data_IF_304935656286
#
_entry.id   IF_304935656286
#
_cell.length_a   1.000
_cell.length_b   1.000
_cell.length_c   1.000
_cell.angle_alpha   90.00
_cell.angle_beta   90.00
_cell.angle_gamma   90.00
#
_symmetry.space_group_name_H-M   'P 1'
#
loop_
_entity.id
_entity.type
_entity.pdbx_description
1 polymer ?
#
# COMPACT_ATOMS: atom_id res chain seq x y z
N UNK A 1 -11.71 11.40 -5.97
CA UNK A 1 -11.15 11.66 -7.23
C UNK A 1 -9.75 11.67 -6.83
N UNK A 2 -8.83 10.87 -7.72
CA UNK A 2 -7.36 11.28 -8.13
C UNK A 2 -7.12 12.83 -9.07
N UNK A 3 -6.38 13.23 -8.47
CA UNK A 3 -6.13 14.37 -8.70
C UNK A 3 -4.45 14.51 -8.43
N UNK A 4 -3.45 15.02 -9.71
CA UNK A 4 -2.20 15.13 -9.64
C UNK A 4 -1.80 16.22 -10.48
N UNK A 5 -0.40 17.38 -9.99
CA UNK A 5 -0.45 18.63 -10.67
C UNK A 5 0.38 17.72 -12.22
N UNK A 6 0.93 16.52 -11.90
CA UNK A 6 1.68 16.33 -12.99
C UNK A 6 0.76 15.85 -14.51
N UNK A 7 -0.50 16.41 -14.49
CA UNK A 7 -1.97 16.47 -15.36
C UNK A 7 -2.45 16.73 -15.36
N UNK A 8 -2.24 18.19 -15.51
CA UNK A 8 -3.66 19.47 -15.26
C UNK A 8 -4.54 19.19 -15.49
N UNK A 9 -5.18 18.89 -17.04
CA UNK A 9 -6.54 18.76 -17.48
C UNK A 9 -7.04 17.12 -16.82
N UNK A 10 -6.66 15.88 -16.04
CA UNK A 10 -6.80 15.24 -15.50
C UNK A 10 -8.36 14.23 -15.80
N UNK A 11 -8.80 15.73 -15.22
CA UNK A 11 -10.68 15.66 -15.36
C UNK A 11 -11.18 15.21 -16.57
N UNK A 12 -11.07 16.04 -17.48
CA UNK A 12 -11.23 15.87 -18.86
C UNK A 12 -10.87 14.45 -20.03
N UNK A 13 -10.29 13.87 -18.95
CA UNK A 13 -9.76 12.29 -19.39
C UNK A 13 -10.42 11.10 -18.27
N UNK A 14 -10.74 11.75 -17.25
CA UNK A 14 -12.04 10.38 -16.77
C UNK A 14 -13.19 9.98 -17.31
N UNK A 15 -13.34 8.91 -17.25
CA UNK A 15 -12.78 7.88 -16.36
C UNK A 15 -11.35 7.39 -16.31
N UNK A 16 -10.72 7.33 -15.61
CA UNK A 16 -9.24 7.00 -16.26
C UNK A 16 -8.97 5.13 -15.96
N UNK A 17 -10.01 4.46 -15.09
CA UNK A 17 -10.03 3.58 -14.69
C UNK A 17 -11.19 2.63 -15.72
N UNK A 18 -11.30 1.05 -16.33
CA UNK A 18 -11.94 0.72 -16.55
C UNK A 18 -13.06 0.07 -15.30
N UNK A 19 -14.07 0.82 -14.98
CA UNK A 19 -15.04 0.93 -13.82
C UNK A 19 -15.98 -0.78 -13.80
N UNK A 20 -15.75 -1.40 -15.21
CA UNK A 20 -16.88 -2.73 -15.26
C UNK A 20 -15.14 -3.77 -15.67
N UNK A 21 -14.07 -3.52 -15.33
CA UNK A 21 -13.29 -4.34 -15.91
C UNK A 21 -12.46 -4.94 -14.10
N UNK A 22 -11.50 -6.21 -14.24
CA UNK A 22 -10.81 -6.54 -12.75
C UNK A 22 -10.28 -5.76 -12.50
N UNK A 23 -10.01 -6.06 -10.84
CA UNK A 23 -8.70 -5.29 -10.34
C UNK A 23 -7.91 -5.23 -10.79
N UNK A 24 -7.18 -6.01 -11.66
CA UNK A 24 -5.97 -5.91 -12.51
C UNK A 24 -6.36 -5.16 -13.76
N UNK A 25 -7.13 -4.80 -14.01
CA UNK A 25 -7.13 -3.88 -15.22
C UNK A 25 -7.17 -2.05 -14.86
N UNK A 26 -7.78 -2.15 -13.76
CA UNK A 26 -7.53 -0.68 -12.68
C UNK A 26 -6.13 -0.66 -12.43
N UNK A 27 -5.77 -1.28 -12.01
CA UNK A 27 -4.06 -1.32 -11.74
C UNK A 27 -3.42 -0.64 -12.70
N UNK A 28 -3.18 -1.62 -14.29
CA UNK A 28 -2.85 -1.28 -14.93
C UNK A 28 -2.91 -0.02 -15.79
N UNK A 29 -4.50 0.44 -15.67
CA UNK A 29 -5.13 1.69 -16.01
C UNK A 29 -4.21 2.82 -15.43
N UNK A 30 -3.88 2.68 -13.86
CA UNK A 30 -3.40 3.51 -12.90
C UNK A 30 -2.25 3.81 -13.13
N UNK A 31 -1.68 2.50 -13.33
CA UNK A 31 0.28 2.47 -13.51
C UNK A 31 0.42 3.29 -15.37
N UNK A 32 -0.42 3.07 -15.87
CA UNK A 32 -0.45 3.49 -17.64
C UNK A 32 -0.53 5.67 -17.35
N UNK A 33 -1.63 5.56 -16.37
CA UNK A 33 -1.66 6.92 -16.10
C UNK A 33 -0.80 7.55 -15.41
N UNK A 34 -0.16 7.06 -14.32
CA UNK A 34 0.89 7.67 -13.74
C UNK A 34 2.46 7.82 -14.59
N UNK A 35 2.34 6.97 -15.58
CA UNK A 35 3.97 6.93 -16.73
C UNK A 35 3.70 8.16 -17.84
N UNK A 36 2.13 8.32 -18.00
CA UNK A 36 2.03 9.22 -18.79
C UNK A 36 2.36 10.41 -18.11
N UNK A 37 1.55 11.12 -16.67
CA UNK A 37 2.31 11.75 -16.16
C UNK A 37 3.79 11.59 -15.32
N UNK A 38 4.82 10.90 -16.13
CA UNK A 38 5.97 11.49 -16.00
C UNK A 38 6.79 10.76 -14.91
N UNK A 39 6.17 9.99 -14.03
CA UNK A 39 6.67 9.18 -13.21
C UNK A 39 6.94 8.24 -13.95
N UNK A 40 8.45 7.53 -12.96
CA UNK A 40 9.32 6.49 -13.56
C UNK A 40 8.57 5.76 -12.80
N UNK A 41 8.64 3.95 -13.47
CA UNK A 41 7.67 2.52 -13.60
C UNK A 41 7.98 2.16 -12.10
N UNK A 42 9.26 2.56 -11.37
CA UNK A 42 9.84 1.66 -9.96
C UNK A 42 9.20 2.68 -9.19
N UNK A 43 8.79 3.66 -9.03
CA UNK A 43 8.09 4.52 -8.35
C UNK A 43 6.62 4.45 -8.14
N UNK A 44 6.27 4.15 -9.27
CA UNK A 44 4.72 4.32 -9.47
C UNK A 44 4.59 2.77 -8.86
N UNK A 45 5.12 1.72 -9.11
CA UNK A 45 5.46 0.65 -8.61
C UNK A 45 5.03 0.33 -7.40
N UNK A 46 6.16 1.43 -6.23
CA UNK A 46 6.41 1.22 -5.00
C UNK A 46 5.18 2.13 -4.74
N UNK A 47 4.30 2.79 -5.15
CA UNK A 47 3.21 3.65 -4.29
C UNK A 47 2.14 2.66 -4.62
N UNK A 48 2.17 2.05 -5.61
CA UNK A 48 1.08 1.00 -6.08
C UNK A 48 0.87 0.26 -5.56
N UNK A 49 1.91 -0.73 -4.92
CA UNK A 49 2.31 -2.19 -4.46
C UNK A 49 3.10 -1.84 -3.07
N UNK A 50 3.25 -1.28 -2.21
CA UNK A 50 3.97 -1.08 -1.22
C UNK A 50 4.08 -2.43 -0.24
N UNK A 51 5.54 -2.42 0.28
CA UNK A 51 5.89 -3.46 1.35
C UNK A 51 4.73 -2.96 2.65
N UNK A 52 4.81 -4.46 3.55
CA UNK A 52 3.84 -3.89 4.59
C UNK A 52 5.31 -2.54 5.23
N UNK A 53 4.67 -1.57 5.64
CA UNK A 53 5.77 -0.70 5.88
C UNK A 53 4.82 0.32 7.23
N UNK A 54 3.97 -0.03 7.61
CA UNK A 54 3.13 0.80 8.72
C UNK A 54 3.29 0.32 10.17
N UNK A 55 3.97 -0.77 10.30
CA UNK A 55 3.80 -1.28 11.44
C UNK A 55 5.47 -2.10 11.56
N UNK A 56 6.05 -1.38 11.03
CA UNK A 56 7.78 -2.07 11.00
C UNK A 56 8.32 -1.21 11.73
N UNK A 57 8.82 -1.38 12.82
CA UNK A 57 9.59 -0.70 14.22
C UNK A 57 11.27 -0.05 13.40
N UNK A 58 11.34 -1.19 12.63
CA UNK A 58 13.24 -1.48 12.10
C UNK A 58 12.86 -0.79 10.65
N UNK A 59 11.73 -0.50 10.36
CA UNK A 59 12.22 0.67 8.66
C UNK A 59 13.08 1.97 9.25
N UNK A 60 13.67 1.85 8.36
CA UNK A 60 14.73 2.98 7.77
C UNK A 60 13.44 4.88 7.79
N UNK A 61 13.31 6.07 8.77
CA UNK A 61 12.61 6.69 9.21
C UNK A 61 13.02 7.63 7.84
N UNK A 62 13.65 7.53 6.94
CA UNK A 62 13.41 8.05 5.83
C UNK A 62 12.15 8.11 4.68
N UNK A 63 12.34 6.48 4.87
CA UNK A 63 12.22 5.47 4.09
C UNK A 63 10.43 5.17 4.29
N UNK A 64 10.25 5.33 5.77
CA UNK A 64 8.88 5.48 6.04
C UNK A 64 8.17 6.67 6.31
N UNK A 65 8.87 7.90 5.87
CA UNK A 65 8.18 9.14 5.45
C UNK A 65 8.02 9.59 4.09
N UNK A 66 8.76 8.58 3.29
CA UNK A 66 8.30 8.37 1.72
C UNK A 66 7.50 7.82 1.50
N UNK A 67 7.07 6.48 2.47
CA UNK A 67 5.95 6.10 2.35
C UNK A 67 4.56 7.00 2.73
N UNK A 68 5.00 7.19 3.84
CA UNK A 68 4.15 7.81 4.61
C UNK A 68 3.15 9.15 4.08
N UNK A 69 4.44 9.68 3.52
CA UNK A 69 3.63 11.27 2.41
C UNK A 69 3.58 10.64 1.59
N UNK A 70 3.15 9.54 0.36
CA UNK A 70 2.71 9.15 -0.41
C UNK A 70 1.28 8.30 -0.51
N UNK A 71 1.71 7.90 0.58
CA UNK A 71 -0.19 7.37 1.42
C UNK A 71 -1.05 8.57 1.22
N UNK A 72 -0.87 9.37 1.43
CA UNK A 72 -1.65 11.00 1.50
C UNK A 72 -2.57 10.71 0.06
N UNK A 73 -1.49 10.69 -0.93
CA UNK A 73 -2.06 10.80 -2.24
C UNK A 73 -2.34 9.97 -3.49
N UNK A 74 -2.27 8.72 -2.33
CA UNK A 74 -3.13 7.30 -3.41
C UNK A 74 -3.21 6.16 -2.86
N UNK A 75 -4.53 5.50 -2.92
CA UNK A 75 -4.35 4.06 -2.10
C UNK A 75 -3.72 2.97 -2.75
N UNK A 76 -2.87 2.23 -1.78
CA UNK A 76 -2.24 1.58 -2.41
C UNK A 76 -3.04 -0.04 -2.72
N UNK A 77 -2.52 -1.01 -3.47
CA UNK A 77 -3.23 -2.12 -3.81
C UNK A 77 -3.20 -3.04 -2.91
N UNK A 78 -4.37 -3.22 -2.81
CA UNK A 78 -4.55 -4.69 -1.37
C UNK A 78 -5.23 -6.35 -1.98
N UNK A 79 -4.69 -6.82 -1.71
CA UNK A 79 -4.76 -8.48 -1.91
C UNK A 79 -3.33 -9.02 -2.59
N UNK A 80 -3.83 -10.31 -2.97
CA UNK A 80 -2.65 -11.19 -3.83
C UNK A 80 -2.26 -10.57 -5.27
N UNK A 81 -0.80 -10.34 -4.95
CA UNK A 81 -0.45 -10.00 -6.46
C UNK A 81 0.81 -10.10 -6.52
N UNK A 82 1.27 -11.00 -8.39
CA UNK A 82 2.45 -11.15 -8.83
C UNK A 82 2.74 -10.34 -9.83
N UNK A 83 3.46 -9.34 -10.05
CA UNK A 83 3.15 -8.74 -11.03
C UNK A 83 4.97 -8.31 -11.86
N UNK A 84 4.29 -8.78 -12.86
CA UNK A 84 5.76 -8.47 -13.96
C UNK A 84 5.07 -6.99 -15.04
N UNK A 85 6.09 -6.47 -14.94
CA UNK A 85 6.21 -5.06 -15.93
C UNK A 85 7.23 -4.70 -16.70
N UNK A 86 6.96 -3.80 -18.00
CA UNK A 86 8.37 -3.61 -18.69
C UNK A 86 7.45 -2.12 -19.38
N UNK A 87 8.41 -1.28 -19.23
CA UNK A 87 8.63 0.69 -19.80
C UNK A 87 8.94 0.77 -21.33
N UNK A 88 10.02 -0.97 -21.61
CA UNK A 88 11.10 -0.80 -22.52
C UNK A 88 12.19 -0.72 -21.90
N UNK A 89 12.49 -0.03 -21.29
CA UNK A 89 14.06 0.20 -20.53
C UNK A 89 13.98 -0.65 -19.15
N UNK A 90 13.32 -0.53 -18.33
CA UNK A 90 13.19 -0.70 -16.50
C UNK A 90 11.74 -2.63 -17.22
N UNK A 91 12.58 -3.99 -16.88
CA UNK A 91 11.69 -5.00 -16.74
C UNK A 91 11.95 -5.00 -14.90
N UNK A 92 10.61 -5.75 -14.08
CA UNK A 92 10.22 -5.37 -13.01
C UNK A 92 9.69 -6.43 -12.86
N UNK A 93 9.52 -6.88 -11.14
CA UNK A 93 8.87 -8.04 -10.85
C UNK A 93 8.65 -8.03 -10.10
N UNK A 94 7.24 -7.64 -8.97
CA UNK A 94 6.93 -6.93 -7.69
C UNK A 94 6.16 -7.97 -6.91
N UNK A 95 5.85 -8.22 -5.74
CA UNK A 95 5.04 -9.06 -4.84
C UNK A 95 4.28 -8.18 -3.97
N UNK A 96 2.85 -8.52 -3.56
CA UNK A 96 2.08 -7.96 -3.07
C UNK A 96 2.72 -8.07 -1.32
N UNK A 97 2.35 -7.18 -0.19
CA UNK A 97 3.24 -6.78 1.05
C UNK A 97 3.09 -8.01 1.72
N UNK A 98 2.39 -8.92 1.64
CA UNK A 98 1.90 -10.17 2.53
C UNK A 98 2.80 -11.57 1.49
N UNK A 99 3.46 -11.24 0.23
CA UNK A 99 3.78 -11.93 -0.60
C UNK A 99 2.93 -13.53 -0.97
N UNK A 100 1.75 -13.14 -1.01
CA UNK A 100 0.60 -14.49 -1.15
C UNK A 100 0.49 -14.94 -2.25
N UNK A 101 1.64 -14.16 -3.95
CA UNK A 101 1.69 -14.81 -4.95
C UNK A 101 2.99 -15.15 -5.03
N UNK A 102 4.19 -16.48 -5.40
CA UNK A 102 5.16 -16.57 -5.54
C UNK A 102 5.78 -16.18 -6.82
N UNK A 103 7.10 -15.53 -6.17
CA UNK A 103 7.70 -15.11 -7.99
C UNK A 103 9.73 -15.78 -7.29
N UNK A 104 9.82 -16.51 -8.48
CA UNK A 104 10.92 -17.21 -8.30
C UNK A 104 12.02 -17.09 -9.34
N UNK A 105 13.24 -16.46 -9.36
CA UNK A 105 14.07 -16.14 -10.69
C UNK A 105 15.11 -16.90 -11.14
N UNK A 106 15.91 -17.18 -11.98
CA UNK A 106 17.10 -17.46 -12.43
C UNK A 106 17.38 -16.59 -13.18
N UNK A 107 18.91 -16.31 -13.09
CA UNK A 107 19.68 -15.76 -13.72
C UNK A 107 20.59 -16.59 -14.70
N UNK A 108 21.28 -16.47 -15.79
CA UNK A 108 22.30 -17.13 -16.46
C UNK A 108 22.88 -16.46 -16.50
N UNK A 109 24.63 -17.52 -17.48
CA UNK A 109 25.37 -17.14 -17.74
C UNK A 109 25.32 -15.81 -18.80
N UNK A 110 24.73 -16.29 -20.25
CA UNK A 110 24.49 -15.00 -20.95
C UNK A 110 22.76 -14.21 -20.59
N UNK A 111 23.44 -13.91 -19.54
CA UNK A 111 22.62 -12.94 -18.74
C UNK A 111 20.98 -12.64 -19.21
N UNK A 112 20.43 -13.99 -19.42
CA UNK A 112 19.44 -14.55 -19.50
C UNK A 112 18.20 -14.30 -18.04
N UNK A 113 16.99 -13.37 -17.75
CA UNK A 113 16.44 -12.95 -16.71
C UNK A 113 15.37 -13.99 -16.68
N UNK A 114 15.12 -15.06 -15.88
CA UNK A 114 13.77 -15.79 -16.05
C UNK A 114 12.74 -15.56 -14.78
N UNK A 115 11.65 -14.87 -14.66
CA UNK A 115 10.96 -14.59 -13.56
C UNK A 115 9.76 -15.23 -13.41
N UNK A 116 9.16 -15.95 -12.64
CA UNK A 116 7.79 -16.87 -13.20
C UNK A 116 7.63 -17.22 -11.39
N UNK A 117 6.34 -17.78 -11.55
CA UNK A 117 5.74 -17.93 -9.66
C UNK A 117 6.32 -19.26 -9.49
N UNK A 118 6.73 -20.04 -10.45
CA UNK A 118 7.21 -21.45 -10.39
C UNK A 118 8.09 -21.68 -11.36
N UNK A 119 8.85 -22.97 -10.45
CA UNK A 119 10.45 -23.75 -10.91
C UNK A 119 9.76 -24.30 -12.29
N UNK A 120 10.62 -24.67 -12.87
CA UNK A 120 10.56 -25.72 -14.08
C UNK A 120 9.82 -25.16 -15.58
N UNK A 121 9.84 -23.56 -15.37
CA UNK A 121 9.12 -23.35 -16.77
C UNK A 121 9.87 -22.66 -17.87
N UNK A 122 11.32 -23.11 -17.63
CA UNK A 122 12.25 -23.21 -18.55
C UNK A 122 13.35 -23.99 -18.07
N UNK A 123 14.15 -25.07 -19.29
CA UNK A 123 14.41 -26.13 -18.75
C UNK A 123 16.45 -25.33 -18.66
N UNK A 124 16.78 -25.10 -17.42
CA UNK A 124 18.02 -24.57 -17.67
C UNK A 124 19.13 -26.02 -17.14
N UNK A 125 20.17 -25.91 -17.76
CA UNK A 125 21.29 -26.56 -17.39
C UNK A 125 21.63 -26.04 -16.17
N UNK A 126 22.09 -26.90 -15.51
CA UNK A 126 23.08 -26.53 -13.76
C UNK A 126 24.17 -25.17 -14.16
N UNK A 127 24.89 -25.05 -15.39
CA UNK A 127 25.86 -24.94 -15.78
C UNK A 127 25.72 -23.75 -16.01
N UNK A 128 24.84 -23.42 -16.86
CA UNK A 128 24.27 -22.02 -17.10
C UNK A 128 23.78 -21.26 -16.25
N UNK A 129 23.03 -21.46 -14.76
CA UNK A 129 22.43 -21.14 -13.77
C UNK A 129 23.82 -20.18 -13.25
N UNK A 130 24.04 -19.27 -13.54
CA UNK A 130 24.59 -18.18 -12.51
C UNK A 130 23.91 -17.72 -10.72
N UNK A 131 22.86 -17.29 -10.83
CA UNK A 131 21.85 -16.83 -9.98
C UNK A 131 20.76 -18.10 -9.67
N UNK A 132 19.95 -17.86 -8.75
CA UNK A 132 18.13 -18.58 -8.39
C UNK A 132 17.95 -18.14 -6.91
N UNK A 133 16.75 -17.24 -7.01
CA UNK A 133 15.91 -16.67 -5.97
C UNK A 133 14.98 -16.89 -6.19
N UNK A 134 14.15 -16.33 -4.87
CA UNK A 134 12.86 -15.77 -5.04
C UNK A 134 12.91 -13.88 -4.15
N UNK A 135 11.56 -13.70 -5.36
CA UNK A 135 11.28 -12.19 -4.77
C UNK A 135 10.59 -12.74 -3.49
N UNK A 136 10.40 -11.67 -2.61
CA UNK A 136 10.34 -12.06 -0.83
C UNK A 136 8.47 -11.19 -0.90
N UNK A 137 8.05 -11.00 -0.02
CA UNK A 137 6.72 -10.57 0.53
C UNK A 137 7.21 -9.01 0.24
N UNK A 138 6.52 -8.34 -0.50
CA UNK A 138 6.66 -6.98 -0.46
C UNK A 138 8.14 -6.30 -1.57
N UNK A 139 8.91 -7.16 -1.78
CA UNK A 139 9.49 -6.83 -2.41
C UNK A 139 9.84 -6.68 -4.43
N UNK A 140 10.58 -5.08 -4.96
CA UNK A 140 10.39 -5.44 -5.88
C UNK A 140 11.78 -5.66 -6.21
N UNK A 141 11.82 -6.22 -7.53
CA UNK A 141 13.33 -6.59 -8.57
C UNK A 141 13.11 -6.02 -9.29
N UNK A 142 14.38 -5.15 -9.83
CA UNK A 142 14.50 -4.62 -10.88
C UNK A 142 15.16 -4.78 -12.30
N UNK A 143 15.36 -4.63 -13.07
CA UNK A 143 16.50 -4.93 -14.33
C UNK A 143 16.48 -4.07 -15.05
N UNK A 144 17.69 -3.10 -14.98
CA UNK A 144 17.64 -2.18 -16.46
C UNK A 144 18.50 -2.73 -17.48
N UNK A 145 18.06 -3.04 -18.80
CA UNK A 145 17.93 -4.14 -19.91
C UNK A 145 19.08 -3.16 -20.40
N UNK A 146 19.26 -1.83 -20.35
CA UNK A 146 20.48 -1.16 -20.74
C UNK A 146 21.41 -1.15 -20.48
N UNK A 147 21.91 -0.95 -18.77
CA UNK A 147 22.98 -1.47 -18.71
C UNK A 147 23.18 -2.70 -18.11
N UNK A 148 22.42 -3.32 -17.95
CA UNK A 148 22.30 -4.83 -17.19
C UNK A 148 22.38 -5.05 -15.68
N UNK A 149 22.38 -3.97 -14.79
CA UNK A 149 21.96 -4.22 -13.37
C UNK A 149 20.91 -4.47 -12.78
N UNK A 150 20.80 -5.46 -12.29
CA UNK A 150 19.78 -5.89 -11.28
C UNK A 150 19.70 -5.07 -9.69
N UNK A 151 18.70 -4.39 -9.94
CA UNK A 151 18.32 -3.91 -8.35
C UNK A 151 17.42 -4.09 -7.98
N UNK A 152 17.45 -4.65 -6.62
CA UNK A 152 16.72 -4.92 -5.56
C UNK A 152 15.99 -4.13 -4.55
N UNK A 153 15.20 -4.31 -3.78
CA UNK A 153 14.15 -3.45 -2.93
C UNK A 153 14.97 -2.42 -2.06
N UNK A 154 16.33 -2.76 -1.85
CA UNK A 154 16.82 -1.89 -0.70
C UNK A 154 17.57 -0.84 -1.88
N UNK A 155 18.14 -1.12 -2.70
CA UNK A 155 19.01 0.19 -3.85
C UNK A 155 17.79 0.66 -4.40
N UNK A 156 16.00 0.55 -4.98
CA UNK A 156 15.77 1.14 -5.21
C UNK A 156 14.79 2.41 -4.58
N UNK A 157 14.75 1.41 -2.81
CA UNK A 157 14.12 2.49 -2.15
C UNK A 157 15.06 3.38 -1.41
N UNK A 158 16.51 2.79 -1.43
CA UNK A 158 17.54 4.32 -1.27
C UNK A 158 17.25 5.28 -1.79
N UNK A 159 17.41 5.00 -3.47
CA UNK A 159 16.85 6.00 -4.44
C UNK A 159 15.31 6.79 -3.92
N UNK A 160 15.26 5.73 -4.38
CA UNK A 160 13.45 6.47 -3.86
C UNK A 160 13.08 7.71 -2.77
N UNK A 161 13.54 7.18 -1.60
CA UNK A 161 13.96 8.04 -0.07
C UNK A 161 14.62 9.60 -0.24
N UNK A 162 15.56 8.87 -1.16
CA UNK A 162 16.69 10.11 -1.08
C UNK A 162 16.12 11.65 -2.21
N UNK A 163 15.45 11.05 -3.27
CA UNK A 163 15.02 12.04 -4.32
C UNK A 163 14.35 13.74 -3.45
N UNK A 164 13.64 13.24 -2.25
CA UNK A 164 13.17 14.69 -1.64
C UNK A 164 13.22 14.40 -0.38
N UNK A 165 13.06 15.61 0.45
CA UNK A 165 13.09 15.62 1.77
C UNK A 165 12.07 15.34 2.76
N UNK A 166 11.38 14.05 2.22
CA UNK A 166 10.07 13.60 2.64
C UNK A 166 10.02 14.18 4.22
N UNK A 167 10.70 13.51 5.13
CA UNK A 167 10.85 13.60 6.63
C UNK A 167 10.19 14.88 6.62
N UNK A 168 11.37 15.88 6.26
CA UNK A 168 11.21 17.06 6.74
C UNK A 168 9.76 18.17 5.78
N UNK A 169 9.16 17.36 5.45
CA UNK A 169 7.84 17.75 4.86
C UNK A 169 7.03 17.41 5.71
N UNK A 170 6.69 15.99 5.99
CA UNK A 170 5.77 15.53 6.89
C UNK A 170 6.03 16.10 8.54
N UNK A 171 7.37 16.57 8.93
CA UNK A 171 7.63 17.39 10.24
C UNK A 171 6.84 18.09 10.47
N UNK A 172 7.21 19.15 8.85
CA UNK A 172 6.69 20.86 9.18
C UNK A 172 5.20 20.90 8.45
N UNK A 173 4.63 20.11 7.70
CA UNK A 173 3.44 20.36 6.96
C UNK A 173 2.23 19.22 7.67
N UNK A 174 2.51 18.22 8.00
CA UNK A 174 1.47 16.98 8.54
C UNK A 174 1.26 17.19 10.05
N UNK A 175 0.21 17.64 10.22
CA UNK A 175 -1.04 17.19 12.22
C UNK A 175 -0.93 15.83 12.04
N UNK A 176 -0.87 15.05 13.18
CA UNK A 176 -1.05 13.72 13.58
C UNK A 176 -2.46 14.42 14.04
N UNK A 177 -3.54 13.27 13.94
CA UNK A 177 -4.25 13.44 15.63
C UNK A 177 -3.56 13.11 16.83
N UNK A 178 -4.18 13.36 17.99
CA UNK A 178 -3.52 12.76 19.37
C UNK A 178 -4.24 12.07 20.13
N UNK A 179 -3.19 10.34 19.96
CA UNK A 179 -4.60 9.25 20.67
C UNK A 179 -5.00 10.14 22.00
N UNK A 180 -6.86 9.56 22.53
CA UNK A 180 -7.48 9.77 23.05
C UNK A 180 -6.59 10.09 24.53
N UNK A 181 -6.01 9.12 25.02
CA UNK A 181 -5.16 8.97 25.95
C UNK A 181 -4.20 10.12 26.03
N UNK A 182 -3.65 10.49 25.28
CA UNK A 182 -2.80 11.75 25.63
C UNK A 182 -3.39 13.29 24.84
N UNK A 183 -4.41 12.81 25.15
CA UNK A 183 -5.40 14.48 25.23
C UNK A 183 -5.68 15.23 26.46
N UNK A 184 -5.26 16.26 26.36
CA UNK A 184 -5.36 17.16 27.90
C UNK A 184 -6.38 16.75 28.24
N UNK A 185 -6.95 17.23 29.66
CA UNK A 185 -8.23 16.70 30.46
C UNK A 185 -9.26 17.56 29.86
N UNK A 186 -8.77 19.01 29.90
CA UNK A 186 -9.67 19.92 28.72
C UNK A 186 -9.65 20.09 27.59
N UNK A 187 -9.16 18.78 26.67
CA UNK A 187 -10.09 18.93 25.70
C UNK A 187 -10.85 17.45 25.73
N UNK A 188 -10.64 16.70 26.74
CA UNK A 188 -11.34 15.60 26.44
C UNK A 188 -13.02 15.88 27.73
N UNK A 189 -13.57 16.38 26.87
CA UNK A 189 -14.56 17.09 27.23
C UNK A 189 -15.57 15.96 27.18
N UNK A 190 -15.64 15.51 28.68
CA UNK A 190 -16.27 14.56 29.29
C UNK A 190 -17.87 15.53 29.41
N UNK A 191 -19.18 15.34 28.25
CA UNK A 191 -20.42 15.73 28.87
C UNK A 191 -20.64 14.47 29.71
N UNK A 192 -20.20 14.19 31.22
CA UNK A 192 -21.00 13.84 31.66
C UNK A 192 -22.52 13.79 31.65
N UNK A 193 -23.67 13.55 30.76
CA UNK A 193 -24.74 13.65 30.95
C UNK A 193 -25.38 13.13 31.71
N UNK A 194 -26.02 14.25 32.75
CA UNK A 194 -27.01 13.66 33.95
C UNK A 194 -28.23 12.60 33.04
N UNK A 195 -28.62 12.02 34.39
CA UNK A 195 -29.21 10.69 34.08
C UNK A 195 -30.78 10.62 33.23
N UNK A 196 -31.32 12.01 33.21
CA UNK A 196 -32.97 12.56 32.15
C UNK A 196 -31.98 12.99 30.85
N UNK A 197 -31.10 13.49 30.77
CA UNK A 197 -30.61 13.58 29.29
C UNK A 197 -30.09 12.92 28.85
N UNK A 198 -29.41 11.66 29.72
CA UNK A 198 -29.29 10.80 28.92
C UNK A 198 -30.33 9.71 28.45
N UNK A 199 -31.11 9.40 29.18
CA UNK A 199 -32.59 9.20 29.08
C UNK A 199 -33.67 9.36 28.03
N UNK A 200 -33.44 10.98 27.66
CA UNK A 200 -33.87 11.55 26.91
C UNK A 200 -33.15 11.50 25.45
N UNK A 201 -31.80 11.52 25.38
CA UNK A 201 -31.38 11.28 24.43
C UNK A 201 -31.44 9.70 23.72
N UNK A 202 -31.67 8.19 24.75
CA UNK A 202 -31.79 7.48 24.18
C UNK A 202 -32.82 7.05 23.41
N UNK A 203 -34.31 7.40 24.09
CA UNK A 203 -35.34 7.51 23.65
C UNK A 203 -35.37 8.31 22.11
N UNK A 204 -34.51 9.55 22.23
CA UNK A 204 -34.99 10.44 21.01
C UNK A 204 -33.79 9.32 19.70
N UNK A 205 -33.20 8.53 19.84
CA UNK A 205 -32.65 7.53 19.39
C UNK A 205 -33.23 6.15 19.12
N UNK A 206 -33.94 6.04 19.66
CA UNK A 206 -34.64 4.62 20.25
C UNK A 206 -33.68 3.31 20.21
N UNK A 207 -32.77 3.52 21.32
CA UNK A 207 -32.31 2.83 21.98
C UNK A 207 -33.14 2.02 22.95
N UNK A 208 -33.12 0.47 22.97
CA UNK A 208 -33.91 0.08 23.87
C UNK A 208 -32.63 -0.72 25.43
N UNK A 209 -32.85 -1.03 25.71
CA UNK A 209 -32.15 -1.60 27.63
C UNK A 209 -31.48 -3.06 26.74
N UNK A 210 -32.05 -3.46 25.62
CA UNK A 210 -31.15 -4.60 24.87
C UNK A 210 -29.93 -4.11 24.12
N UNK A 211 -30.48 -3.52 23.64
CA UNK A 211 -29.46 -2.65 22.54
C UNK A 211 -28.16 -2.03 23.14
N UNK A 212 -28.23 -1.02 24.19
CA UNK A 212 -27.40 -0.59 25.25
C UNK A 212 -26.40 -1.62 25.96
N UNK A 213 -27.09 -2.92 26.07
CA UNK A 213 -25.93 -4.08 26.32
C UNK A 213 -25.51 -4.80 25.99
N UNK A 214 -26.40 -5.34 24.43
CA UNK A 214 -26.01 -6.23 24.08
C UNK A 214 -25.24 -5.73 22.78
N UNK A 215 -25.11 -4.78 22.20
CA UNK A 215 -24.58 -3.96 20.92
C UNK A 215 -23.59 -2.89 21.74
N UNK A 216 -23.91 -1.58 22.04
CA UNK A 216 -23.33 -0.71 22.38
C UNK A 216 -22.25 -0.63 23.36
N UNK A 217 -22.49 -1.96 24.36
CA UNK A 217 -21.53 -1.53 25.41
C UNK A 217 -20.11 -3.11 24.83
N UNK A 218 -20.86 -3.63 24.04
CA UNK A 218 -20.02 -3.95 23.07
C UNK A 218 -18.72 -3.87 22.80
N UNK A 219 -19.31 -3.14 21.41
CA UNK A 219 -18.64 -2.00 21.00
C UNK A 219 -17.25 -1.02 21.75
N UNK A 220 -18.26 -0.46 23.09
CA UNK A 220 -17.63 0.41 23.66
C UNK A 220 -16.10 0.00 24.94
N UNK A 221 -16.56 -1.39 24.89
CA UNK A 221 -15.81 -1.91 26.08
C UNK A 221 -14.86 -2.61 25.12
N UNK A 222 -14.82 -3.44 24.03
CA UNK A 222 -14.12 -4.45 23.17
C UNK A 222 -13.88 -3.96 21.96
N UNK A 223 -14.29 -2.57 21.58
CA UNK A 223 -13.90 -2.37 20.34
C UNK A 223 -14.43 -3.18 19.00
N UNK A 224 -15.16 -4.32 19.35
CA UNK A 224 -15.89 -4.84 18.26
C UNK A 224 -17.32 -4.53 18.03
N UNK A 225 -17.91 -4.83 17.21
CA UNK A 225 -19.36 -5.16 16.52
C UNK A 225 -19.63 -6.54 17.32
N UNK A 226 -20.88 -6.15 17.89
CA UNK A 226 -21.40 -7.34 18.46
C UNK A 226 -22.15 -8.29 17.02
N UNK A 227 -21.37 -9.55 17.18
CA UNK A 227 -21.74 -10.37 15.96
C UNK A 227 -22.26 -11.74 16.80
N UNK A 228 -23.72 -12.25 15.94
CA UNK A 228 -24.78 -13.03 16.63
C UNK A 228 -24.92 -14.04 16.21
N UNK A 229 -24.63 -15.93 16.06
CA UNK A 229 -25.00 -16.49 15.59
C UNK A 229 -26.33 -16.93 15.32
N UNK A 230 -27.03 -16.65 14.10
CA UNK A 230 -28.09 -17.47 13.75
C UNK A 230 -27.84 -19.33 13.65
N UNK A 231 -28.65 -19.73 14.80
CA UNK A 231 -28.40 -21.07 14.73
C UNK A 231 -28.93 -21.97 13.98
#
# INVERSE_FOLDING_TARGET
>A
KFQTPLIPDLHDAAPFVNETGSDSSSMDNMLELLLAGGMDIIRAMRLLVPPAWQNNPDMDPELRAFFDFNSMHMEPWDGPAGIVMSDGRFAACNLDRNGLRPARYVITKDKLITCASEVGIWDYQPDEVVEKGRVGPGELMVIDTRSGRILHSAETDDDLKSRHPYKEWMEKNVRRLVPFEDLPDEEVGSRELDDDTLASYQKQFNYSAEELDSVIRVLGENGQEAVGSMG
#
